data_IF_689156451198
#
_entry.id   IF_689156451198
#
_cell.length_a   1.000
_cell.length_b   1.000
_cell.length_c   1.000
_cell.angle_alpha   90.00
_cell.angle_beta   90.00
_cell.angle_gamma   90.00
#
_symmetry.space_group_name_H-M   'P 1'
#
loop_
_entity.id
_entity.type
_entity.pdbx_description
1 polymer ?
#
# COMPACT_ATOMS: atom_id res chain seq x y z
N UNK A 1 5.65 18.48 17.15
CA UNK A 1 6.66 17.62 16.62
C UNK A 1 6.68 17.91 15.43
N UNK A 2 7.86 18.51 14.85
CA UNK A 2 8.31 18.84 13.30
C UNK A 2 8.20 17.58 12.66
N UNK A 3 7.34 17.85 11.55
CA UNK A 3 7.38 16.73 10.67
C UNK A 3 8.81 16.73 9.79
N UNK A 4 9.22 15.61 10.28
CA UNK A 4 10.42 15.65 9.39
C UNK A 4 10.32 14.96 7.83
N UNK A 5 9.20 14.30 7.09
CA UNK A 5 8.89 13.93 6.14
C UNK A 5 8.59 15.64 5.36
N UNK A 6 9.25 15.43 4.12
CA UNK A 6 8.71 16.57 2.80
C UNK A 6 7.30 16.63 2.56
N UNK A 7 6.42 17.32 2.06
CA UNK A 7 5.46 17.83 1.18
C UNK A 7 5.52 18.39 0.30
N UNK A 8 4.84 17.74 -0.79
CA UNK A 8 4.65 18.32 -2.02
C UNK A 8 3.42 18.89 -2.53
N UNK A 9 2.29 19.40 -2.99
CA UNK A 9 1.42 19.64 -3.98
C UNK A 9 1.57 20.11 -5.25
N UNK A 10 0.70 18.53 -5.52
CA UNK A 10 0.59 18.85 -7.65
C UNK A 10 -1.03 19.35 -7.74
N UNK A 11 -0.74 19.94 -8.72
CA UNK A 11 -2.47 20.37 -9.65
C UNK A 11 -2.53 20.20 -11.12
N UNK A 12 -1.51 19.17 -11.90
CA UNK A 12 -1.59 18.29 -12.68
C UNK A 12 -0.65 17.53 -12.88
N UNK A 13 -0.80 16.31 -14.06
CA UNK A 13 -0.51 15.19 -14.25
C UNK A 13 1.32 15.47 -14.00
N UNK A 14 1.46 16.41 -14.97
CA UNK A 14 2.57 16.25 -15.19
C UNK A 14 3.93 17.03 -13.92
N UNK A 15 2.97 18.16 -13.13
CA UNK A 15 4.16 18.35 -12.21
C UNK A 15 3.98 17.26 -10.70
N UNK A 16 3.21 16.03 -11.09
CA UNK A 16 3.46 14.76 -10.27
C UNK A 16 4.11 13.84 -11.02
N UNK A 17 4.76 14.17 -12.63
CA UNK A 17 5.94 13.00 -13.11
C UNK A 17 7.17 14.10 -12.72
N UNK A 18 7.28 14.84 -12.87
CA UNK A 18 8.47 15.99 -12.51
C UNK A 18 8.78 15.61 -10.88
N UNK A 19 7.92 15.86 -9.98
CA UNK A 19 8.45 15.35 -8.50
C UNK A 19 8.65 13.90 -8.51
N UNK A 20 8.02 13.34 -9.41
CA UNK A 20 8.38 11.70 -8.99
C UNK A 20 10.16 11.34 -9.71
N UNK A 21 10.21 12.15 -10.46
CA UNK A 21 12.04 12.54 -10.84
C UNK A 21 12.70 12.90 -10.14
N UNK A 22 12.35 13.62 -9.74
CA UNK A 22 13.48 14.15 -8.09
C UNK A 22 13.35 14.30 -7.22
N UNK A 23 12.83 12.85 -7.04
CA UNK A 23 12.62 12.10 -5.49
C UNK A 23 14.14 11.52 -5.51
N UNK A 24 14.72 11.89 -4.53
CA UNK A 24 16.32 11.08 -4.69
C UNK A 24 16.08 9.63 -4.26
N UNK A 25 16.73 9.18 -5.15
CA UNK A 25 16.77 7.55 -4.87
C UNK A 25 18.30 6.89 -4.29
N UNK A 26 18.88 6.12 -3.55
CA UNK A 26 19.73 5.90 -3.27
C UNK A 26 19.68 3.75 -3.83
N UNK A 27 18.59 3.76 -3.59
CA UNK A 27 18.19 2.08 -4.24
C UNK A 27 16.89 1.83 -4.99
N UNK A 28 15.77 1.82 -4.34
CA UNK A 28 14.62 2.12 -4.63
C UNK A 28 13.59 2.90 -4.14
N UNK A 29 12.62 3.50 -4.72
CA UNK A 29 11.37 4.16 -4.25
C UNK A 29 9.64 2.92 -4.15
N UNK A 30 9.18 3.01 -3.16
CA UNK A 30 8.24 2.41 -3.21
C UNK A 30 7.12 3.62 -3.16
N UNK A 31 5.68 3.18 -3.49
CA UNK A 31 4.59 4.18 -3.25
C UNK A 31 3.54 3.72 -2.70
N UNK A 32 2.42 4.75 -2.21
CA UNK A 32 1.29 3.90 -1.76
C UNK A 32 0.08 5.59 -2.18
N UNK A 33 -0.91 4.87 -2.53
CA UNK A 33 -2.01 5.84 -2.77
C UNK A 33 -3.33 5.87 -1.88
N UNK A 34 -3.76 6.69 -1.09
CA UNK A 34 -4.67 6.42 0.29
C UNK A 34 -5.49 8.38 -0.85
N UNK A 35 -6.59 7.12 -0.94
CA UNK A 35 -7.69 8.59 -1.26
C UNK A 35 -7.98 9.37 -0.07
N UNK A 36 -7.70 8.98 1.12
CA UNK A 36 -7.97 10.42 2.20
C UNK A 36 -6.49 10.42 2.70
N UNK A 37 -6.66 11.25 3.24
CA UNK A 37 -5.00 11.66 3.95
C UNK A 37 -5.51 11.31 5.24
N UNK A 38 -5.42 9.80 5.26
CA UNK A 38 -4.80 9.21 6.69
C UNK A 38 -3.53 8.67 6.98
N UNK A 39 -3.11 8.29 8.89
CA UNK A 39 -2.01 8.60 8.79
C UNK A 39 -1.59 6.26 8.56
N UNK A 40 -0.59 6.60 8.24
CA UNK A 40 0.45 5.39 8.06
C UNK A 40 0.59 4.48 8.97
N UNK A 41 -0.97 3.71 9.21
CA UNK A 41 -0.72 3.16 10.27
C UNK A 41 -1.24 1.73 9.90
N UNK A 42 -0.45 0.47 9.89
CA UNK A 42 -1.42 -0.76 9.75
C UNK A 42 -3.32 -1.42 10.11
N UNK A 43 -3.81 -1.88 9.55
CA UNK A 43 -4.69 -2.02 9.86
C UNK A 43 -4.83 -3.16 11.70
N UNK A 44 -4.69 -3.88 11.66
CA UNK A 44 -4.78 -4.54 13.06
C UNK A 44 -4.58 -3.02 14.44
N UNK A 45 -3.44 -2.13 14.35
CA UNK A 45 -3.40 -1.36 14.69
C UNK A 45 -5.01 0.31 15.17
N UNK A 46 -5.35 -0.20 14.08
CA UNK A 46 -6.59 0.41 14.10
C UNK A 46 -7.47 0.26 15.04
N UNK A 47 -7.61 -1.09 15.64
CA UNK A 47 -8.38 -1.58 16.69
C UNK A 47 -7.88 -1.39 18.32
N UNK A 48 -9.01 -1.06 19.03
CA UNK A 48 -8.48 -0.64 20.51
C UNK A 48 -8.54 -2.49 21.00
N UNK A 49 -7.55 -3.24 20.93
CA UNK A 49 -7.58 -4.26 20.86
C UNK A 49 -6.03 -4.46 22.28
N UNK A 50 -6.03 -5.18 23.57
CA UNK A 50 -4.76 -5.21 24.23
C UNK A 50 -3.39 -5.60 24.17
N UNK A 51 -3.83 -6.86 22.55
CA UNK A 51 -2.53 -7.30 22.38
C UNK A 51 -2.87 -7.94 20.88
N UNK A 52 -2.83 -6.73 19.99
CA UNK A 52 -2.51 -6.53 18.54
C UNK A 52 -1.67 -7.80 17.84
N UNK A 53 -0.73 -7.78 18.29
CA UNK A 53 0.39 -8.68 17.95
C UNK A 53 -0.08 -10.26 18.28
N UNK A 54 -0.55 -10.51 19.31
CA UNK A 54 -1.02 -12.12 19.73
C UNK A 54 -2.31 -12.16 18.93
N UNK A 55 -3.41 -11.33 18.77
CA UNK A 55 -4.16 -11.01 18.13
C UNK A 55 -4.20 -11.26 16.64
N UNK A 56 -3.38 -10.94 15.99
CA UNK A 56 -2.88 -11.29 14.77
C UNK A 56 -2.53 -12.71 14.30
N UNK A 57 -1.62 -12.91 15.40
CA UNK A 57 -0.96 -14.48 15.07
C UNK A 57 -2.18 -15.57 15.09
N UNK A 58 -3.35 -15.71 16.09
CA UNK A 58 -4.21 -16.41 16.42
C UNK A 58 -5.14 -16.13 15.22
N UNK A 59 -5.14 -14.96 14.85
CA UNK A 59 -5.89 -14.96 13.19
C UNK A 59 -5.52 -15.58 12.38
N UNK A 60 -4.15 -14.99 12.09
CA UNK A 60 -3.21 -15.76 11.30
C UNK A 60 -3.38 -17.51 11.11
N UNK A 61 -3.79 -18.01 12.10
CA UNK A 61 -3.73 -19.68 12.36
C UNK A 61 -5.06 -19.82 12.17
N UNK A 62 -6.02 -19.13 12.28
CA UNK A 62 -7.46 -19.08 12.10
C UNK A 62 -7.53 -19.53 10.60
N UNK A 63 -7.19 -18.57 10.39
CA UNK A 63 -7.20 -18.19 8.49
C UNK A 63 -6.27 -19.27 8.09
N UNK A 64 -5.36 -19.55 8.08
CA UNK A 64 -4.48 -20.78 7.77
C UNK A 64 -5.26 -22.02 7.75
N UNK A 65 -5.61 -22.63 8.96
CA UNK A 65 -6.69 -23.47 8.99
C UNK A 65 -8.09 -23.92 7.82
N UNK A 66 -8.71 -22.28 8.19
CA UNK A 66 -10.27 -22.43 7.05
C UNK A 66 -9.62 -22.56 5.75
N UNK A 67 -8.70 -21.78 5.79
CA UNK A 67 -8.81 -21.47 3.94
C UNK A 67 -7.91 -22.41 3.15
N UNK A 68 -7.86 -23.38 3.69
CA UNK A 68 -7.53 -25.21 2.90
C UNK A 68 -7.55 -25.51 1.55
N UNK A 69 -9.24 -25.04 2.16
CA UNK A 69 -10.19 -25.59 0.81
C UNK A 69 -10.81 -24.72 -0.19
N UNK A 70 -10.36 -23.38 0.00
CA UNK A 70 -10.84 -22.27 -0.37
C UNK A 70 -9.60 -22.16 -1.78
N UNK A 71 -8.45 -22.04 -1.39
CA UNK A 71 -7.53 -21.45 -2.13
C UNK A 71 -6.32 -22.66 -3.20
N UNK A 72 -6.52 -22.55 -4.15
CA UNK A 72 -5.64 -23.30 -4.85
C UNK A 72 -4.51 -23.92 -5.17
N UNK A 73 -3.62 -22.93 -4.35
CA UNK A 73 -2.27 -22.89 -4.27
C UNK A 73 -1.80 -22.53 -2.69
N UNK A 74 -1.01 -23.23 -1.67
CA UNK A 74 -0.70 -23.06 -0.18
C UNK A 74 0.06 -21.70 -0.32
N UNK A 75 0.36 -20.69 -0.05
CA UNK A 75 1.46 -20.14 0.53
C UNK A 75 2.78 -20.90 1.14
N UNK A 76 4.32 -20.90 1.13
CA UNK A 76 5.20 -21.57 1.59
C UNK A 76 5.38 -21.53 3.05
N UNK A 77 5.41 -20.12 3.40
CA UNK A 77 5.94 -19.59 4.69
C UNK A 77 4.55 -18.26 5.06
N UNK A 78 5.21 -18.12 6.09
CA UNK A 78 4.54 -16.84 7.06
C UNK A 78 4.23 -15.85 6.29
N UNK A 79 5.08 -15.42 5.75
CA UNK A 79 4.84 -13.66 4.81
C UNK A 79 3.85 -14.19 3.79
N UNK A 80 4.08 -15.28 3.20
CA UNK A 80 3.08 -15.72 2.21
C UNK A 80 1.98 -15.30 2.45
N UNK A 81 1.66 -16.18 3.70
CA UNK A 81 0.41 -16.28 4.49
C UNK A 81 -0.49 -14.85 5.03
N UNK A 82 0.43 -13.98 5.44
CA UNK A 82 -0.26 -12.65 5.92
C UNK A 82 0.08 -11.99 4.69
N UNK A 83 0.70 -11.65 3.50
CA UNK A 83 0.00 -11.07 2.59
C UNK A 83 -1.00 -11.95 1.93
N UNK A 84 -1.54 -13.02 1.87
CA UNK A 84 -2.44 -13.42 1.16
C UNK A 84 -3.76 -13.02 2.00
N UNK A 85 -3.70 -13.18 3.69
CA UNK A 85 -4.75 -12.79 4.52
C UNK A 85 -5.05 -11.14 4.60
N UNK A 86 -3.81 -10.49 4.25
CA UNK A 86 -4.08 -8.60 4.03
C UNK A 86 -4.77 -8.64 2.62
N UNK A 87 -4.29 -9.03 1.66
CA UNK A 87 -4.80 -9.45 0.39
C UNK A 87 -6.79 -9.83 0.15
N UNK A 88 -7.04 -10.40 1.35
CA UNK A 88 -8.51 -10.55 1.35
C UNK A 88 -9.26 -10.02 2.75
N UNK A 89 -8.51 -8.73 2.64
CA UNK A 89 -9.08 -7.74 4.04
C UNK A 89 -8.80 -7.95 5.64
N UNK A 90 -7.96 -9.31 5.92
CA UNK A 90 -7.77 -9.19 7.22
C UNK A 90 -7.11 -8.24 7.49
N UNK A 91 -7.44 -7.83 9.15
CA UNK A 91 -6.39 -7.20 9.82
C UNK A 91 -5.23 -7.28 9.77
N UNK A 92 -4.10 -6.89 9.41
CA UNK A 92 -2.65 -7.45 9.37
C UNK A 92 -1.79 -6.32 9.56
N UNK A 93 -0.54 -6.42 10.45
CA UNK A 93 0.45 -5.52 10.22
C UNK A 93 1.37 -5.03 9.22
N UNK A 94 0.87 -5.22 8.07
CA UNK A 94 1.12 -5.22 6.37
C UNK A 94 0.50 -3.10 6.58
N UNK A 95 1.42 -2.48 5.24
CA UNK A 95 0.84 -1.48 4.83
C UNK A 95 1.45 -1.89 2.96
N UNK A 96 0.83 -2.44 2.26
CA UNK A 96 0.85 -2.42 0.58
C UNK A 96 1.32 -0.97 0.30
N UNK A 97 2.37 -1.35 -0.81
CA UNK A 97 2.95 -0.58 -1.58
C UNK A 97 3.07 -1.35 -2.96
N UNK A 98 3.91 0.04 -3.78
CA UNK A 98 3.96 -0.48 -5.25
C UNK A 98 5.41 0.32 -5.55
N UNK A 99 5.70 -0.66 -6.32
CA UNK A 99 7.10 -0.23 -7.02
C UNK A 99 6.82 0.89 -8.12
N UNK A 100 5.25 0.80 -8.97
CA UNK A 100 5.39 1.94 -9.14
C UNK A 100 4.51 3.43 -9.08
N UNK A 101 5.06 4.49 -9.51
CA UNK A 101 4.25 5.69 -8.88
C UNK A 101 2.86 5.95 -9.35
N UNK A 102 2.69 5.51 -10.92
CA UNK A 102 1.62 5.86 -11.48
C UNK A 102 0.47 4.84 -10.94
N UNK A 103 0.81 3.60 -10.84
CA UNK A 103 -0.46 2.60 -10.03
C UNK A 103 -0.77 2.99 -8.85
N UNK A 104 0.84 4.19 -7.75
CA UNK A 104 -0.26 4.81 -6.49
C UNK A 104 -1.41 5.88 -6.69
N UNK A 105 -0.73 6.89 -7.63
CA UNK A 105 -1.53 7.77 -8.78
C UNK A 105 -2.91 7.22 -8.39
N UNK A 106 -2.92 5.90 -9.04
CA UNK A 106 -4.44 5.50 -9.41
C UNK A 106 -5.23 5.19 -8.32
N UNK A 107 -4.68 4.51 -7.36
CA UNK A 107 -5.43 4.46 -5.79
C UNK A 107 -5.53 5.85 -4.94
N UNK A 108 -4.91 6.69 -5.17
CA UNK A 108 -5.26 7.73 -4.75
C UNK A 108 -6.34 7.77 -4.56
N UNK A 109 -7.05 8.16 -5.88
CA UNK A 109 -8.28 8.51 -6.88
C UNK A 109 -9.12 7.47 -6.80
N UNK A 110 -9.11 6.29 -6.23
CA UNK A 110 -10.35 5.07 -6.15
C UNK A 110 -11.65 5.35 -5.63
N UNK A 111 -12.00 6.45 -4.75
CA UNK A 111 -12.91 6.99 -4.67
C UNK A 111 -13.79 7.49 -5.34
N UNK A 112 -15.26 7.49 -5.49
CA UNK A 112 -16.14 8.64 -6.76
C UNK A 112 -15.56 9.67 -5.89
N UNK A 113 -15.62 10.64 -6.95
CA UNK A 113 -15.59 11.65 -7.37
C UNK A 113 -17.07 12.40 -5.69
N UNK A 114 -17.98 12.12 -6.20
CA UNK A 114 -19.05 12.25 -5.47
C UNK A 114 -19.04 11.83 -3.99
N UNK A 115 -18.44 10.71 -3.72
CA UNK A 115 -17.85 10.21 -1.93
C UNK A 115 -16.87 11.07 -1.34
N UNK A 116 -15.94 11.95 -2.20
CA UNK A 116 -14.61 12.66 -2.13
C UNK A 116 -14.99 13.79 -1.64
N UNK A 117 -15.59 14.28 -0.52
CA UNK A 117 -16.00 15.78 -0.04
C UNK A 117 -14.32 16.41 0.44
N UNK A 118 -13.14 16.04 -0.60
CA UNK A 118 -11.92 16.62 -0.19
C UNK A 118 -11.13 17.39 -0.91
N UNK A 119 -10.46 18.21 -0.69
CA UNK A 119 -9.71 18.88 -1.62
C UNK A 119 -8.50 18.14 -2.14
N UNK A 120 -8.14 17.33 -1.73
CA UNK A 120 -6.99 16.61 -2.60
C UNK A 120 -6.53 14.75 -1.99
N UNK A 121 -6.17 14.19 -2.54
CA UNK A 121 -5.28 12.80 -1.86
C UNK A 121 -4.23 13.13 -1.88
N UNK A 122 -3.27 11.67 -1.61
CA UNK A 122 -2.52 11.87 -1.28
C UNK A 122 -1.24 10.26 -1.96
N UNK A 123 -0.35 10.70 -2.59
CA UNK A 123 0.82 9.79 -2.87
C UNK A 123 2.18 10.23 -2.11
N UNK A 124 2.37 8.58 -1.02
CA UNK A 124 3.42 8.29 -0.07
C UNK A 124 4.63 8.27 -1.14
N UNK A 125 5.34 8.41 -1.03
CA UNK A 125 6.84 8.01 -1.48
C UNK A 125 7.67 7.62 -0.37
N UNK A 126 8.49 6.11 -0.76
CA UNK A 126 9.03 5.92 0.42
C UNK A 126 10.79 5.30 -0.18
N UNK A 127 11.86 5.93 0.11
CA UNK A 127 13.21 5.64 -0.39
C UNK A 127 13.17 4.66 0.75
N UNK A 128 13.61 3.25 0.62
CA UNK A 128 13.76 1.96 0.97
C UNK A 128 15.05 1.94 1.38
N UNK A 129 15.58 1.29 2.64
CA UNK A 129 17.03 1.15 2.91
C UNK A 129 17.08 0.10 2.15
N UNK A 130 18.31 -0.19 2.23
CA UNK A 130 18.76 -1.59 1.44
C UNK A 130 18.82 -2.57 2.64
N UNK A 131 19.38 -2.30 4.09
CA UNK A 131 19.12 -2.85 5.27
C UNK A 131 17.86 -3.58 5.60
N UNK A 132 16.88 -2.89 5.33
CA UNK A 132 15.72 -3.53 5.52
C UNK A 132 14.63 -4.34 4.73
N UNK A 133 15.24 -4.36 3.58
CA UNK A 133 14.10 -5.53 2.61
C UNK A 133 15.17 -6.90 2.51
N UNK A 134 14.12 -7.87 2.97
CA UNK A 134 13.77 -9.02 3.08
C UNK A 134 14.32 -9.90 2.32
N UNK A 135 15.40 -10.34 1.69
CA UNK A 135 15.97 -10.66 0.73
C UNK A 135 15.23 -12.51 0.71
N UNK A 136 15.10 -13.21 1.70
CA UNK A 136 14.58 -14.46 1.88
C UNK A 136 13.77 -14.52 2.81
N UNK A 137 12.77 -14.94 2.48
CA UNK A 137 11.31 -14.95 3.74
C UNK A 137 11.57 -16.50 4.39
N UNK A 138 12.32 -17.86 3.71
CA UNK A 138 12.85 -18.84 4.42
C UNK A 138 13.18 -18.87 5.64
N UNK A 139 12.79 -19.57 6.71
CA UNK A 139 13.69 -19.24 7.56
C UNK A 139 13.40 -18.24 8.73
N UNK A 140 12.67 -17.12 8.12
CA UNK A 140 12.14 -15.86 9.19
C UNK A 140 10.58 -15.87 9.93
N UNK A 141 10.90 -15.35 11.09
CA UNK A 141 9.13 -15.57 11.40
C UNK A 141 9.09 -13.79 11.36
N UNK A 142 7.92 -13.63 10.22
CA UNK A 142 7.54 -11.86 10.15
C UNK A 142 7.25 -11.35 11.56
N UNK A 143 6.91 -12.31 12.86
CA UNK A 143 6.67 -11.77 13.96
C UNK A 143 7.80 -11.08 15.07
N UNK A 144 8.42 -11.66 14.20
CA UNK A 144 9.96 -11.06 15.38
C UNK A 144 10.67 -10.10 14.53
N UNK A 145 11.43 -9.77 15.81
CA UNK A 145 12.14 -8.42 15.13
C UNK A 145 12.15 -7.10 15.78
N UNK A 146 12.58 -5.71 15.63
CA UNK A 146 12.39 -4.88 16.25
C UNK A 146 12.13 -3.75 15.47
N UNK A 147 12.30 -3.98 13.98
CA UNK A 147 12.54 -2.43 13.02
C UNK A 147 11.42 -3.34 11.88
N UNK A 148 11.11 -1.83 11.32
CA UNK A 148 9.88 -2.29 9.71
C UNK A 148 11.11 -3.25 8.96
N UNK A 149 10.44 -3.79 7.93
CA UNK A 149 10.57 -4.88 7.29
C UNK A 149 10.15 -4.46 5.89
N UNK A 150 11.27 -5.00 4.43
CA UNK A 150 9.85 -4.80 3.47
C UNK A 150 10.15 -5.57 2.52
N UNK A 151 8.98 -6.25 2.29
CA UNK A 151 9.56 -7.47 1.54
C UNK A 151 8.48 -7.88 0.29
N UNK A 152 9.20 -8.01 -0.82
CA UNK A 152 8.03 -8.94 -1.87
C UNK A 152 7.38 -10.31 -1.82
N UNK A 153 6.00 -10.64 -1.72
CA UNK A 153 5.44 -11.57 -1.75
C UNK A 153 5.94 -12.37 -2.64
N UNK A 154 6.05 -13.55 -2.88
CA UNK A 154 5.55 -14.98 -4.02
C UNK A 154 4.19 -14.44 -4.95
N UNK A 155 4.85 -14.39 -5.97
CA UNK A 155 3.02 -14.04 -6.74
C UNK A 155 1.76 -15.24 -6.05
N UNK A 156 1.07 -14.69 -5.48
CA UNK A 156 -0.02 -15.49 -4.82
C UNK A 156 -1.03 -15.30 -5.29
N UNK A 157 -1.76 -14.19 -6.27
CA UNK A 157 -2.79 -13.88 -6.63
C UNK A 157 -2.20 -12.99 -7.89
N UNK A 158 -2.90 -13.01 -8.82
CA UNK A 158 -3.02 -12.27 -9.93
C UNK A 158 -2.91 -10.81 -9.66
N UNK A 159 -3.76 -9.92 -8.74
CA UNK A 159 -3.87 -9.16 -8.04
C UNK A 159 -2.28 -8.29 -7.88
N UNK A 160 -2.17 -9.28 -6.60
CA UNK A 160 -0.61 -8.79 -6.03
C UNK A 160 0.08 -8.69 -7.53
N UNK A 161 0.16 -9.17 -8.46
CA UNK A 161 0.99 -9.52 -9.49
C UNK A 161 0.50 -7.97 -10.54
N UNK A 162 0.03 -7.94 -11.19
CA UNK A 162 -0.87 -6.80 -11.44
C UNK A 162 -0.43 -5.29 -10.91
N UNK A 163 -0.51 -5.36 -9.71
CA UNK A 163 -0.58 -4.14 -8.84
C UNK A 163 1.00 -3.92 -8.03
N UNK A 164 2.02 -4.69 -8.83
CA UNK A 164 3.25 -4.83 -8.18
C UNK A 164 3.57 -4.61 -7.12
N UNK A 165 3.15 -5.57 -6.07
CA UNK A 165 3.03 -5.02 -4.71
C UNK A 165 3.54 -5.73 -4.23
N UNK A 166 4.08 -4.69 -3.33
CA UNK A 166 5.09 -5.04 -2.06
C UNK A 166 4.33 -4.35 -0.62
N UNK A 167 5.18 -4.70 0.35
CA UNK A 167 4.59 -5.25 1.61
C UNK A 167 5.95 -4.14 2.93
N UNK A 168 5.24 -3.36 3.44
CA UNK A 168 5.84 -2.77 5.04
C UNK A 168 5.50 -4.11 6.07
N UNK A 169 6.29 -4.19 6.78
CA UNK A 169 5.49 -5.30 8.10
C UNK A 169 6.20 -4.19 8.93
N UNK A 170 4.96 -3.96 9.92
CA UNK A 170 5.48 -2.85 10.91
C UNK A 170 5.55 -3.49 12.25
N UNK A 171 6.17 -3.35 13.11
CA UNK A 171 6.30 -3.71 14.83
C UNK A 171 5.88 -2.85 15.41
N UNK A 172 5.12 -3.44 16.97
CA UNK A 172 4.78 -2.81 17.97
C UNK A 172 5.79 -2.02 18.72
N UNK A 173 5.68 -1.42 19.80
CA UNK A 173 7.03 -0.50 20.77
C UNK A 173 6.97 -1.39 21.98
N UNK A 174 8.10 -1.30 22.46
CA UNK A 174 7.66 -2.36 23.93
C UNK A 174 6.36 -1.99 25.13
N UNK A 175 5.79 -0.74 24.53
CA UNK A 175 4.58 -0.94 25.38
C UNK A 175 2.95 -1.63 24.06
N UNK A 176 3.63 -2.53 23.81
CA UNK A 176 3.04 -3.32 22.63
C UNK A 176 1.85 -2.20 21.38
N UNK A 177 2.55 -1.14 21.25
CA UNK A 177 1.58 0.04 20.63
C UNK A 177 2.34 0.40 18.80
N UNK A 178 2.06 0.34 18.38
CA UNK A 178 2.05 0.54 16.90
C UNK A 178 2.34 2.06 16.44
N UNK A 179 3.39 2.53 15.83
CA UNK A 179 3.86 3.97 15.98
C UNK A 179 3.28 4.43 14.21
N UNK A 180 2.23 4.95 14.03
CA UNK A 180 2.73 5.70 12.63
C UNK A 180 3.80 5.87 11.97
N UNK A 181 3.89 5.44 10.34
CA UNK A 181 5.05 5.16 9.58
C UNK A 181 5.68 6.68 9.73
N UNK A 182 4.87 7.56 9.55
CA UNK A 182 5.73 8.59 9.21
C UNK A 182 6.21 9.62 10.36
N UNK A 183 5.65 8.76 11.62
CA UNK A 183 5.88 9.49 12.89
C UNK A 183 7.33 8.92 13.72
N UNK A 184 7.27 7.57 12.90
CA UNK A 184 8.30 6.66 13.09
C UNK A 184 10.10 7.66 13.18
N UNK A 185 11.06 7.76 14.14
CA UNK A 185 11.82 8.67 13.60
C UNK A 185 13.17 8.22 12.69
N UNK A 186 13.19 6.67 12.54
CA UNK A 186 13.96 6.15 11.74
C UNK A 186 13.52 6.48 9.88
N UNK A 187 12.38 6.46 10.27
CA UNK A 187 12.02 6.43 8.60
C UNK A 187 11.48 7.13 7.95
N UNK A 188 10.85 8.75 9.10
CA UNK A 188 10.41 9.63 8.78
C UNK A 188 10.83 10.49 7.35
N UNK A 189 12.29 10.72 7.61
CA UNK A 189 12.96 11.65 6.72
C UNK A 189 13.11 10.76 5.47
N UNK A 190 13.18 9.51 5.62
CA UNK A 190 12.92 8.88 4.06
C UNK A 190 11.37 8.69 3.30
N UNK A 191 10.65 9.41 3.70
CA UNK A 191 9.57 9.74 3.42
C UNK A 191 9.17 11.01 2.69
N UNK A 192 8.04 10.72 1.06
CA UNK A 192 7.74 11.94 0.49
C UNK A 192 6.41 12.03 0.75
N UNK A 193 5.61 12.97 1.23
CA UNK A 193 4.26 13.37 0.81
C UNK A 193 3.61 14.02 -0.15
N UNK A 194 2.94 13.72 -1.33
CA UNK A 194 2.65 14.21 -2.36
C UNK A 194 1.41 13.98 -2.83
N UNK A 195 0.50 15.44 -2.28
CA UNK A 195 -0.86 15.99 -2.51
C UNK A 195 -1.81 16.05 -3.70
N UNK A 196 -2.28 15.54 -3.89
CA UNK A 196 -2.80 15.70 -5.55
C UNK A 196 -3.81 16.33 -5.25
N UNK A 197 -4.03 17.66 -5.81
CA UNK A 197 -5.04 18.50 -5.96
C UNK A 197 -6.20 18.11 -6.68
N UNK A 198 -7.60 17.81 -5.83
CA UNK A 198 -9.21 17.07 -6.47
C UNK A 198 -9.65 17.88 -7.83
N UNK A 199 -8.65 19.15 -8.28
CA UNK A 199 -9.31 19.82 -9.69
C UNK A 199 -8.40 18.91 -10.83
N UNK A 200 -7.20 17.98 -11.37
CA UNK A 200 -7.06 17.31 -11.43
C UNK A 200 -6.85 16.14 -11.63
N UNK A 201 -7.99 15.41 -10.93
CA UNK A 201 -8.25 13.97 -10.97
C UNK A 201 -8.75 13.50 -12.15
N UNK A 202 -9.43 14.32 -13.00
CA UNK A 202 -10.43 13.81 -14.05
C UNK A 202 -9.10 13.59 -15.04
N UNK A 203 -8.50 14.65 -15.80
CA UNK A 203 -7.44 14.63 -16.52
C UNK A 203 -6.21 13.41 -15.54
N UNK A 204 -5.71 13.23 -14.45
CA UNK A 204 -4.90 12.48 -14.07
C UNK A 204 -5.47 10.95 -14.61
N UNK A 205 -6.45 11.23 -14.23
CA UNK A 205 -7.37 9.33 -14.54
C UNK A 205 -7.64 8.98 -15.89
N UNK A 206 -7.47 9.99 -16.63
CA UNK A 206 -7.52 10.16 -17.71
C UNK A 206 -6.14 9.68 -18.73
N UNK A 207 -5.09 10.36 -18.00
CA UNK A 207 -3.68 10.00 -18.61
C UNK A 207 -3.15 8.64 -17.95
N UNK A 208 -3.67 8.41 -16.61
CA UNK A 208 -3.68 6.98 -16.19
C UNK A 208 -4.39 5.36 -17.41
N UNK A 209 -5.26 5.89 -18.22
CA UNK A 209 -6.27 5.15 -18.63
C UNK A 209 -4.88 5.30 -20.03
N UNK A 210 -4.69 6.09 -20.85
CA UNK A 210 -4.07 6.02 -21.88
C UNK A 210 -2.71 5.24 -21.86
N UNK A 211 -2.18 5.65 -20.30
CA UNK A 211 -0.82 4.38 -19.90
C UNK A 211 -1.23 3.12 -19.73
N UNK A 212 -2.48 2.50 -19.92
CA UNK A 212 -3.36 1.28 -19.84
C UNK A 212 -3.26 0.99 -17.77
N UNK A 213 -3.35 1.82 -17.09
CA UNK A 213 -3.45 1.77 -15.75
C UNK A 213 -4.81 2.54 -15.49
N UNK A 214 -5.84 1.37 -15.32
CA UNK A 214 -7.49 0.97 -15.09
C UNK A 214 -8.02 0.44 -14.31
N UNK A 215 -9.31 0.17 -13.67
CA UNK A 215 -10.04 -0.60 -13.30
C UNK A 215 -9.43 -2.30 -13.63
N UNK A 216 -9.89 -2.54 -14.77
CA UNK A 216 -9.77 -4.01 -15.50
C UNK A 216 -8.18 -4.16 -15.20
N UNK A 217 -7.34 -3.40 -15.46
CA UNK A 217 -5.64 -3.71 -15.24
C UNK A 217 -5.58 -4.04 -13.72
N UNK A 218 -5.79 -3.19 -12.90
CA UNK A 218 -5.33 -3.09 -11.51
C UNK A 218 -6.21 -4.32 -10.78
N UNK A 219 -7.16 -4.47 -11.26
CA UNK A 219 -8.28 -5.85 -10.95
C UNK A 219 -8.97 -6.93 -12.27
N UNK A 220 -7.45 -7.78 -12.01
CA UNK A 220 -7.91 -8.57 -13.75
C UNK A 220 -8.48 -9.93 -13.44
N UNK A 221 -10.37 -9.02 -13.04
CA UNK A 221 -11.49 -10.03 -13.00
C UNK A 221 -12.56 -9.42 -13.44
N UNK A 222 -14.26 -9.78 -13.52
CA UNK A 222 -14.73 -9.66 -13.81
C UNK A 222 -15.50 -8.28 -13.37
N UNK A 223 -15.08 -8.14 -12.22
CA UNK A 223 -15.62 -6.99 -11.66
C UNK A 223 -14.96 -5.31 -11.73
N UNK A 224 -13.72 -5.68 -12.49
CA UNK A 224 -12.45 -4.87 -12.39
C UNK A 224 -12.66 -4.72 -14.38
N UNK A 225 -13.33 -5.21 -15.46
CA UNK A 225 -13.26 -5.07 -16.24
C UNK A 225 -15.29 -4.29 -16.22
N UNK A 226 -16.04 -4.63 -15.67
CA UNK A 226 -17.12 -3.63 -15.75
C UNK A 226 -16.97 -2.58 -14.91
N UNK A 227 -15.91 -2.06 -14.14
CA UNK A 227 -16.13 -1.34 -13.31
C UNK A 227 -15.44 -0.09 -14.42
N UNK A 228 -14.85 -0.90 -15.44
CA UNK A 228 -13.45 -0.18 -16.39
C UNK A 228 -14.94 0.99 -17.38
N UNK A 229 -15.29 -0.04 -17.75
CA UNK A 229 -16.26 -0.68 -18.78
C UNK A 229 -17.27 0.81 -18.48
N UNK A 230 -17.88 1.21 -17.14
CA UNK A 230 -18.68 1.81 -17.07
C UNK A 230 -18.19 3.16 -16.68
N UNK A 231 -16.83 3.36 -16.26
CA UNK A 231 -16.16 4.66 -16.14
C UNK A 231 -15.90 5.06 -17.88
N UNK A 232 -15.67 4.62 -18.87
CA UNK A 232 -15.85 4.59 -19.95
C UNK A 232 -16.65 5.67 -20.98
N UNK A 233 -17.38 5.13 -20.40
CA UNK A 233 -19.23 5.33 -21.06
C UNK A 233 -19.87 6.45 -20.28
N UNK A 234 -19.21 6.37 -18.92
CA UNK A 234 -20.14 7.67 -17.68
C UNK A 234 -19.37 8.49 -17.28
N UNK A 235 -18.43 8.11 -17.26
CA UNK A 235 -17.37 9.36 -16.63
C UNK A 235 -16.28 9.83 -17.01
N UNK A 236 -15.35 9.30 -18.44
CA UNK A 236 -14.22 9.72 -19.09
C UNK A 236 -14.45 11.43 -19.82
#
# INVERSE_FOLDING_TARGET
MDQEYKTYTVSSFREFQDIILDIPTEHFVLYRGQALDKILLPKIARYDIPDAEETEREMLEDFQRRSHHLIGSHPGNSWDWLALAQHHGMATRLLDWTENPLIALWFSMSLKLEDMNVDYSVVWAFNVPKEDIVVSTEDKDPFKGQTVKVFKPNHITKRISSQFGWFTIHKSDANRKFVPFEQNKDYSKLLFKIRIDSKCFKECKSRLHNFGINSSSMYPDIDGLAKHVEWLFLER
#
